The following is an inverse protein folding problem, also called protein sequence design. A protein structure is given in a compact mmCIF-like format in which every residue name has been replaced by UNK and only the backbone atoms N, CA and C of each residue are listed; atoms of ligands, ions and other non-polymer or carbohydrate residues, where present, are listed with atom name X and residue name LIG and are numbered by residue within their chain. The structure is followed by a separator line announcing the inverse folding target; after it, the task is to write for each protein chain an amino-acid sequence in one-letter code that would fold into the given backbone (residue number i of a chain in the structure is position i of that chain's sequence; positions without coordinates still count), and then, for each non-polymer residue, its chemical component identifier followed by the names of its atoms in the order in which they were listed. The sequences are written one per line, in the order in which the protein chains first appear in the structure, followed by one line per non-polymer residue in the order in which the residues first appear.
data_IF_851950086100
#
_entry.id   IF_851950086100
#
_cell.length_a   1.000
_cell.length_b   1.000
_cell.length_c   1.000
_cell.angle_alpha   90.00
_cell.angle_beta   90.00
_cell.angle_gamma   90.00
#
_symmetry.space_group_name_H-M   'P 1'
#
loop_
_entity.id
_entity.type
_entity.pdbx_description
1 polymer ?
#
# COMPACT_ATOMS: atom_id res chain seq x y z
N UNK A 1 -1.42 6.12 -8.27
CA UNK A 1 -1.81 6.39 -6.96
C UNK A 1 -0.46 6.24 -5.47
N UNK A 2 -0.36 7.04 -5.38
CA UNK A 2 0.94 7.15 -3.98
C UNK A 2 0.22 7.28 -2.89
N UNK A 3 0.01 5.72 -1.87
CA UNK A 3 -0.29 5.58 -0.33
C UNK A 3 0.92 6.35 -0.14
N UNK A 4 0.75 6.78 1.68
CA UNK A 4 1.52 7.56 2.36
C UNK A 4 0.88 7.16 3.88
N UNK A 5 1.97 7.11 5.05
CA UNK A 5 1.50 6.74 5.83
C UNK A 5 0.07 6.08 6.22
N UNK A 6 0.27 4.86 5.71
CA UNK A 6 -0.20 3.49 5.74
C UNK A 6 0.60 2.78 7.08
N UNK A 7 -0.16 2.73 8.48
CA UNK A 7 0.14 1.49 9.50
C UNK A 7 -0.31 0.23 9.20
N UNK A 8 0.18 -0.72 9.29
CA UNK A 8 -0.30 -2.04 9.11
C UNK A 8 0.07 -2.90 10.88
N UNK A 9 -0.18 -3.92 11.48
CA UNK A 9 0.27 -4.94 12.34
C UNK A 9 0.57 -5.89 12.31
N UNK A 10 1.47 -6.09 11.29
CA UNK A 10 2.05 -7.66 11.27
C UNK A 10 1.75 -8.77 12.00
N UNK A 11 1.81 -8.51 13.50
CA UNK A 11 1.96 -9.12 14.17
C UNK A 11 1.09 -9.56 14.98
N UNK A 12 0.01 -8.53 14.88
CA UNK A 12 -1.59 -9.46 15.26
C UNK A 12 -1.83 -10.20 14.23
N UNK A 13 -2.54 -11.39 14.58
CA UNK A 13 -3.05 -12.36 13.81
C UNK A 13 -4.33 -12.09 13.28
N UNK A 14 -4.88 -10.81 13.24
CA UNK A 14 -6.10 -10.32 12.52
C UNK A 14 -6.24 -9.03 12.60
N UNK A 15 -5.20 -8.68 11.45
CA UNK A 15 -5.01 -7.46 10.81
C UNK A 15 -5.99 -7.46 9.23
N UNK A 16 -7.05 -7.30 9.85
CA UNK A 16 -7.96 -6.82 8.44
C UNK A 16 -7.70 -5.70 8.11
N UNK A 17 -7.12 -5.09 9.10
CA UNK A 17 -7.43 -3.12 8.23
C UNK A 17 -6.38 -2.93 6.97
N UNK A 18 -5.42 -3.46 7.11
CA UNK A 18 -4.21 -3.47 5.98
C UNK A 18 -4.49 -4.28 4.37
N UNK A 19 -5.36 -5.22 4.88
CA UNK A 19 -6.16 -5.78 3.67
C UNK A 19 -7.25 -5.28 3.07
N UNK A 20 -8.24 -4.31 4.07
CA UNK A 20 -8.98 -2.90 4.00
C UNK A 20 -8.58 -2.41 3.02
N UNK A 21 -7.53 -1.60 3.73
CA UNK A 21 -6.77 -0.73 2.72
C UNK A 21 -6.12 -0.88 1.54
N UNK A 22 -5.69 -2.20 1.45
CA UNK A 22 -5.29 -3.00 0.06
C UNK A 22 -6.18 -3.02 -0.82
N UNK A 23 -7.71 -3.92 -0.66
CA UNK A 23 -8.79 -3.36 -1.24
C UNK A 23 -9.22 -2.06 -1.55
N UNK A 24 -9.01 -1.51 -0.45
CA UNK A 24 -9.75 0.12 -1.46
C UNK A 24 -8.95 0.77 -2.19
N UNK A 25 -7.42 0.22 -1.99
CA UNK A 25 -6.42 0.94 -3.08
C UNK A 25 -6.46 0.58 -3.99
N UNK A 26 -6.50 -1.05 -4.55
CA UNK A 26 -7.05 -1.62 -5.91
C UNK A 26 -8.31 -0.95 -6.53
N UNK A 27 -9.31 -0.80 -6.00
CA UNK A 27 -10.54 -0.59 -6.27
C UNK A 27 -10.48 1.12 -6.97
N UNK A 28 -10.14 2.21 -6.00
CA UNK A 28 -9.67 3.21 -6.23
C UNK A 28 -8.84 3.79 -7.48
N UNK A 29 -7.83 3.04 -7.49
CA UNK A 29 -6.97 3.28 -8.86
C UNK A 29 -7.38 2.30 -9.97
N UNK A 30 -8.29 1.28 -9.72
CA UNK A 30 -9.04 1.46 -11.09
C UNK A 30 -10.12 2.00 -11.66
N UNK A 31 -10.78 2.74 -10.41
CA UNK A 31 -11.69 3.83 -10.94
C UNK A 31 -11.07 5.27 -11.28
N UNK A 32 -9.90 5.38 -11.22
CA UNK A 32 -8.78 6.61 -11.71
C UNK A 32 -8.44 5.65 -12.92
N UNK A 33 -8.59 4.79 -13.86
CA UNK A 33 -7.79 4.15 -14.28
C UNK A 33 -6.47 3.92 -14.70
N UNK A 34 -6.28 3.76 -13.70
CA UNK A 34 -4.85 3.71 -13.58
C UNK A 34 -4.31 1.58 -13.23
N UNK A 35 -3.08 0.96 -13.81
CA UNK A 35 -2.76 0.32 -13.69
C UNK A 35 -1.93 -0.65 -12.37
N UNK A 36 -1.33 0.16 -11.40
CA UNK A 36 -0.73 -0.09 -10.72
C UNK A 36 -0.73 1.14 -9.29
N UNK A 37 -1.00 0.61 -8.50
CA UNK A 37 -0.42 1.48 -7.02
C UNK A 37 0.71 1.17 -6.67
N UNK A 38 1.55 2.17 -6.21
CA UNK A 38 2.56 2.15 -5.93
C UNK A 38 3.00 2.68 -4.45
N UNK A 39 3.72 1.85 -3.54
CA UNK A 39 4.09 2.20 -2.35
C UNK A 39 5.63 1.94 -1.97
N UNK A 40 6.38 2.88 -1.18
CA UNK A 40 7.31 2.91 -0.48
C UNK A 40 7.17 3.33 1.40
N UNK A 41 8.20 1.62 1.22
CA UNK A 41 7.72 1.46 2.84
C UNK A 41 9.38 1.32 3.46
N UNK A 42 9.71 2.33 4.40
CA UNK A 42 10.62 2.88 4.72
C UNK A 42 10.91 1.19 5.84
N UNK A 43 12.20 0.90 6.18
CA UNK A 43 12.74 -0.10 6.76
C UNK A 43 14.28 0.53 7.86
N UNK A 44 14.30 1.59 7.52
CA UNK A 44 15.70 2.12 8.41
C UNK A 44 15.31 1.70 9.65
N UNK A 45 14.42 1.39 10.69
CA UNK A 45 14.54 0.91 11.77
C UNK A 45 13.77 -0.53 11.58
N UNK A 46 13.82 -1.20 10.89
CA UNK A 46 13.56 -2.55 11.11
C UNK A 46 14.84 -3.50 10.84
N UNK A 47 14.50 -4.52 11.92
CA UNK A 47 16.23 -5.62 11.59
C UNK A 47 15.43 -6.49 10.30
N UNK A 48 16.31 -7.16 9.50
CA UNK A 48 15.80 -8.10 8.22
C UNK A 48 14.91 -9.10 8.53
N UNK A 49 14.97 -9.54 10.00
CA UNK A 49 13.94 -10.20 9.86
C UNK A 49 12.24 -10.23 10.13
N UNK A 50 12.01 -8.44 10.51
CA UNK A 50 11.32 -7.57 10.68
C UNK A 50 11.03 -7.10 9.42
N UNK A 51 11.87 -7.01 8.00
CA UNK A 51 11.80 -6.75 7.13
C UNK A 51 11.11 -8.12 6.14
N UNK A 52 11.49 -8.93 6.57
CA UNK A 52 11.00 -10.15 6.06
C UNK A 52 9.62 -10.39 6.09
N UNK A 53 8.89 -10.36 7.80
CA UNK A 53 7.60 -10.13 8.28
C UNK A 53 7.07 -9.23 7.48
N UNK A 54 7.22 -8.12 7.07
CA UNK A 54 6.89 -6.95 6.42
C UNK A 54 6.54 -7.70 4.88
N UNK A 55 7.52 -8.07 4.18
CA UNK A 55 7.14 -8.34 3.18
C UNK A 55 6.55 -9.68 2.78
N UNK A 56 6.20 -10.62 3.65
CA UNK A 56 4.94 -11.50 3.85
C UNK A 56 3.74 -11.53 3.56
N UNK A 57 3.80 -10.36 4.80
CA UNK A 57 2.73 -9.61 5.19
C UNK A 57 1.93 -8.90 4.23
N UNK A 58 2.61 -8.10 3.14
CA UNK A 58 2.61 -7.29 2.17
C UNK A 58 2.16 -8.12 0.69
N UNK A 59 2.73 -9.55 0.83
CA UNK A 59 2.04 -10.34 -0.30
C UNK A 59 1.23 -11.05 0.06
N UNK A 60 0.98 -11.50 1.45
CA UNK A 60 -0.56 -11.68 1.69
C UNK A 60 -1.61 -10.72 1.51
N UNK A 61 -1.03 -9.35 1.54
CA UNK A 61 -2.51 -8.14 0.82
C UNK A 61 -2.19 -8.33 -0.65
N UNK A 62 -2.01 -8.88 -2.09
CA UNK A 62 -1.53 -8.82 -2.78
C UNK A 62 -0.24 -7.64 -3.22
N UNK A 63 0.44 -7.23 -2.64
CA UNK A 63 1.55 -6.40 -2.93
C UNK A 63 2.58 -7.35 -3.08
N UNK A 64 3.14 -6.58 -4.53
CA UNK A 64 4.90 -7.62 -4.97
C UNK A 64 5.71 -6.14 -4.72
N UNK A 65 7.25 -6.94 -4.41
CA UNK A 65 7.85 -6.65 -4.11
C UNK A 65 8.21 -6.01 -5.39
N UNK A 66 8.90 -4.99 -5.46
CA UNK A 66 9.65 -4.94 -7.01
C UNK A 66 11.39 -4.80 -6.76
N UNK A 67 12.13 -3.82 -5.59
CA UNK A 67 13.48 -3.81 -5.47
C UNK A 67 13.43 -3.16 -3.93
N UNK A 68 15.01 -3.08 -3.49
CA UNK A 68 15.64 -2.43 -2.43
C UNK A 68 15.62 -1.00 -3.17
N UNK A 69 15.59 0.30 -2.24
CA UNK A 69 15.90 1.09 -2.75
C UNK A 69 16.38 2.40 -1.42
N UNK A 70 16.90 3.19 -1.53
CA UNK A 70 16.80 4.20 -0.36
C UNK A 70 15.76 5.47 -0.75
N UNK A 71 15.43 6.76 0.52
CA UNK A 71 14.81 7.29 0.13
C UNK A 71 15.92 9.22 -0.15
N UNK A 72 15.41 10.32 0.00
CA UNK A 72 15.99 11.07 -0.41
C UNK A 72 17.09 11.68 0.91
N UNK A 73 16.26 11.07 1.81
CA UNK A 73 17.61 11.19 3.27
C UNK A 73 18.93 9.58 2.95
N UNK A 74 19.17 9.00 2.27
CA UNK A 74 19.58 7.82 1.76
C UNK A 74 19.22 6.58 3.23
N UNK A 75 18.12 6.75 3.46
CA UNK A 75 17.66 5.67 4.54
C UNK A 75 16.73 4.79 3.67
N UNK A 76 17.26 2.97 4.31
CA UNK A 76 16.45 2.33 3.32
C UNK A 76 14.85 2.03 3.31
N UNK A 77 14.68 1.46 2.28
CA UNK A 77 12.99 1.54 1.69
C UNK A 77 12.79 0.34 0.44
N UNK A 78 12.29 -0.37 0.67
CA UNK A 78 11.34 -1.23 -0.34
C UNK A 78 10.24 -0.32 -1.05
N UNK A 79 10.57 -0.56 -2.31
CA UNK A 79 8.87 -0.35 -3.39
C UNK A 79 8.32 -1.60 -3.74
N UNK A 80 7.08 -1.31 -3.02
CA UNK A 80 5.99 -2.60 -3.39
C UNK A 80 5.34 -1.79 -4.63
N UNK A 81 4.74 -2.72 -5.54
CA UNK A 81 3.32 -2.13 -6.17
C UNK A 81 2.08 -3.43 -6.30
N UNK A 82 1.07 -2.64 -6.20
CA UNK A 82 -0.02 -3.77 -6.38
C UNK A 82 -1.07 -3.60 -7.07
N UNK A 83 -1.47 -4.23 -8.21
CA UNK A 83 -2.51 -4.36 -9.11
C UNK A 83 -3.32 -3.64 -9.28
N UNK A 84 -3.92 -2.32 -9.50
CA UNK A 84 -5.09 -1.95 -9.76
C UNK A 84 -6.98 -2.79 -10.19
N UNK A 85 -7.45 -3.47 -9.77
CA UNK A 85 -8.65 -4.16 -9.64
C UNK A 85 -10.12 -3.69 -8.96
N UNK A 86 -10.64 -3.69 -9.82
CA UNK A 86 -12.13 -3.13 -9.52
C UNK A 86 -12.56 -4.17 -8.20
N UNK A 87 -13.04 -3.53 -7.32
CA UNK A 87 -13.96 -4.67 -6.10
C UNK A 87 -15.30 -4.32 -5.79
N UNK A 88 -16.13 -5.12 -6.53
CA UNK A 88 -17.35 -4.93 -6.90
C UNK A 88 -17.86 -5.18 -5.60
N UNK A 89 -18.94 -4.11 -4.72
CA UNK A 89 -19.44 -4.06 -3.40
C UNK A 89 -18.39 -3.49 -2.44
N UNK A 90 -17.45 -3.11 -2.73
CA UNK A 90 -16.30 -2.83 -1.94
C UNK A 90 -16.74 -1.23 -1.34
N UNK A 91 -17.28 -0.25 -1.97
CA UNK A 91 -17.79 0.76 -1.95
C UNK A 91 -18.99 1.03 -0.59
N UNK A 92 -19.44 0.27 -0.77
CA UNK A 92 -20.84 -0.28 0.58
C UNK A 92 -19.95 -0.78 2.06
N UNK A 93 -18.95 -1.25 2.04
CA UNK A 93 -17.77 -1.70 3.04
C UNK A 93 -16.90 -0.36 3.68
N UNK A 94 -16.42 0.33 2.88
CA UNK A 94 -15.45 1.29 2.61
C UNK A 94 -15.99 2.68 1.57
N UNK A 95 -16.11 3.61 1.91
CA UNK A 95 -16.42 4.70 1.29
C UNK A 95 -15.11 5.88 2.39
N UNK A 96 -14.20 6.92 1.32
CA UNK A 96 -13.20 7.47 1.50
C UNK A 96 -13.70 9.00 0.47
N UNK A 97 -14.15 9.71 0.91
CA UNK A 97 -14.68 10.68 0.11
C UNK A 97 -13.70 11.96 0.16
N UNK A 98 -12.79 12.34 -0.19
CA UNK A 98 -11.69 13.04 -0.01
C UNK A 98 -11.49 13.91 -1.39
N UNK A 99 -12.25 15.39 -1.06
CA UNK A 99 -12.20 16.20 -2.11
C UNK A 99 -10.91 16.29 -3.06
N UNK A 100 -11.67 16.04 -4.69
CA UNK A 100 -10.18 16.04 -5.51
C UNK A 100 -9.91 17.62 -5.75
N UNK A 101 -8.77 17.91 -5.24
CA UNK A 101 -8.60 18.87 -5.79
C UNK A 101 -7.64 19.01 -6.96
N UNK A 102 -8.00 19.73 -7.95
CA UNK A 102 -7.23 19.67 -9.12
C UNK A 102 -6.26 20.59 -8.74
N UNK A 103 -4.51 19.97 -9.32
CA UNK A 103 -3.50 20.41 -8.96
C UNK A 103 -3.25 21.54 -9.41
N UNK A 104 -2.34 22.32 -9.14
CA UNK A 104 -2.29 24.01 -9.50
C UNK A 104 -1.62 23.65 -11.33
N UNK A 105 -2.30 24.19 -11.90
CA UNK A 105 -1.58 24.63 -13.64
C UNK A 105 -0.66 25.40 -13.81
#
# INVERSE_FOLDING_TARGET
LQLSLAHSAPSAALDKIGRLMTLWAQDFAARLGMTWVRCEASTDNLSSEETLRLLIHAKGCGWQFVRFSRDRSDRPLVLLQLPARAQLGLHALIRCAVPIQPGPS
#
